data_IF_584786786071
#
_entry.id   IF_584786786071
#
_cell.length_a   1.000
_cell.length_b   1.000
_cell.length_c   1.000
_cell.angle_alpha   90.00
_cell.angle_beta   90.00
_cell.angle_gamma   90.00
#
_symmetry.space_group_name_H-M   'P 1'
#
loop_
_entity.id
_entity.type
_entity.pdbx_description
1 polymer ?
#
# COMPACT_ATOMS: atom_id res chain seq x y z
N UNK A 1 -31.36 14.55 -27.55
CA UNK A 1 -32.34 15.33 -27.84
C UNK A 1 -31.37 16.54 -27.06
N UNK A 2 -30.93 17.58 -28.35
CA UNK A 2 -30.39 18.68 -27.69
C UNK A 2 -31.67 19.85 -27.11
N UNK A 3 -31.49 20.34 -26.29
CA UNK A 3 -32.77 21.27 -26.15
C UNK A 3 -32.16 22.40 -24.57
N UNK A 4 -32.17 23.84 -25.75
CA UNK A 4 -32.35 25.27 -25.06
C UNK A 4 -33.01 25.98 -24.70
N UNK A 5 -33.15 26.93 -23.62
CA UNK A 5 -34.29 27.78 -23.62
C UNK A 5 -33.56 29.24 -23.25
N UNK A 6 -34.24 30.05 -24.00
CA UNK A 6 -33.75 31.29 -23.98
C UNK A 6 -34.85 32.58 -23.38
N UNK A 7 -34.29 33.40 -22.45
CA UNK A 7 -35.16 34.24 -22.21
C UNK A 7 -35.41 35.33 -22.93
N UNK A 8 -37.12 36.21 -22.24
CA UNK A 8 -37.73 37.05 -23.58
C UNK A 8 -36.33 38.20 -23.73
N UNK A 9 -36.38 38.65 -24.94
CA UNK A 9 -35.64 39.95 -24.71
C UNK A 9 -36.51 40.62 -25.83
N UNK A 10 -36.86 41.71 -24.84
CA UNK A 10 -38.30 43.14 -25.16
C UNK A 10 -38.13 43.93 -26.28
N UNK A 11 -36.59 44.01 -26.90
CA UNK A 11 -36.01 44.38 -28.07
C UNK A 11 -36.69 43.62 -29.64
N UNK A 12 -37.80 42.14 -29.60
CA UNK A 12 -37.58 41.46 -30.88
C UNK A 12 -39.16 41.37 -30.78
N UNK A 13 -39.87 41.38 -31.81
CA UNK A 13 -41.08 41.27 -31.90
C UNK A 13 -41.10 39.38 -31.07
N UNK A 14 -42.09 39.01 -30.52
CA UNK A 14 -42.30 37.55 -30.09
C UNK A 14 -42.13 36.88 -31.02
N UNK A 15 -42.30 37.12 -32.01
CA UNK A 15 -42.54 35.93 -33.61
C UNK A 15 -41.05 35.83 -33.78
N UNK A 16 -40.30 36.78 -33.75
CA UNK A 16 -38.92 36.31 -34.08
C UNK A 16 -37.91 36.29 -32.79
N UNK A 17 -38.46 36.63 -31.69
CA UNK A 17 -37.52 35.60 -30.60
C UNK A 17 -37.67 34.51 -30.45
N UNK A 18 -36.65 33.54 -30.34
CA UNK A 18 -36.97 31.94 -29.76
C UNK A 18 -36.54 32.15 -28.53
N UNK A 19 -37.81 31.03 -27.80
CA UNK A 19 -37.80 31.18 -26.75
C UNK A 19 -37.60 29.31 -26.48
N UNK A 20 -37.59 28.80 -26.73
CA UNK A 20 -37.04 27.23 -27.14
C UNK A 20 -36.18 26.88 -28.53
N UNK A 21 -35.26 25.92 -28.08
CA UNK A 21 -35.02 25.57 -29.61
C UNK A 21 -34.19 24.14 -28.90
N UNK A 22 -35.17 23.12 -29.95
CA UNK A 22 -34.77 21.57 -29.73
C UNK A 22 -34.51 21.11 -30.85
N UNK A 23 -33.31 20.37 -30.53
CA UNK A 23 -32.56 19.35 -31.84
C UNK A 23 -32.77 18.00 -31.60
N UNK A 24 -33.69 17.77 -32.19
CA UNK A 24 -34.25 16.11 -32.48
C UNK A 24 -33.11 15.19 -32.99
N UNK A 25 -32.00 15.23 -32.33
CA UNK A 25 -30.70 14.24 -33.48
C UNK A 25 -31.11 13.04 -34.06
N UNK A 26 -32.09 12.22 -32.90
CA UNK A 26 -31.93 10.86 -34.19
C UNK A 26 -33.23 11.01 -34.80
N UNK A 27 -33.96 11.59 -34.90
CA UNK A 27 -35.33 11.81 -35.92
C UNK A 27 -34.85 13.21 -37.39
N UNK A 28 -33.68 13.64 -36.94
CA UNK A 28 -33.02 14.73 -38.04
C UNK A 28 -34.04 15.88 -37.85
N UNK A 29 -34.78 16.28 -37.07
CA UNK A 29 -35.39 17.35 -36.88
C UNK A 29 -35.14 18.65 -35.71
N UNK A 30 -35.21 19.84 -36.32
CA UNK A 30 -35.27 21.18 -35.37
C UNK A 30 -36.30 21.61 -35.24
N UNK A 31 -36.62 21.81 -33.77
CA UNK A 31 -37.83 22.34 -33.30
C UNK A 31 -37.58 23.51 -32.94
N UNK A 32 -38.12 24.87 -33.28
CA UNK A 32 -38.36 26.45 -32.91
C UNK A 32 -39.47 26.45 -31.99
N UNK A 33 -39.86 27.06 -30.44
CA UNK A 33 -40.76 27.73 -30.30
C UNK A 33 -40.50 29.37 -30.35
N UNK A 34 -41.30 30.04 -30.66
CA UNK A 34 -41.10 31.46 -30.18
C UNK A 34 -41.64 31.83 -28.88
N UNK A 35 -41.45 33.29 -28.43
CA UNK A 35 -41.82 33.83 -26.91
C UNK A 35 -43.37 34.14 -27.45
N UNK A 36 -44.41 33.30 -26.47
CA UNK A 36 -45.71 34.21 -27.12
C UNK A 36 -46.15 35.49 -26.31
N UNK A 37 -46.78 36.01 -27.74
CA UNK A 37 -47.23 37.57 -27.52
C UNK A 37 -48.44 37.30 -26.61
N UNK A 38 -48.41 39.15 -25.97
CA UNK A 38 -48.77 39.03 -24.74
C UNK A 38 -50.34 39.22 -24.77
N UNK A 39 -51.07 39.23 -25.92
CA UNK A 39 -52.38 39.11 -26.17
C UNK A 39 -52.87 37.91 -27.16
N UNK A 40 -51.96 36.70 -26.65
CA UNK A 40 -52.37 35.45 -27.53
C UNK A 40 -52.06 34.79 -26.02
N UNK A 41 -52.83 33.29 -26.44
CA UNK A 41 -52.42 32.20 -25.60
C UNK A 41 -51.06 30.93 -26.30
N UNK A 42 -51.19 31.14 -27.19
CA UNK A 42 -49.89 29.88 -27.47
C UNK A 42 -49.40 30.74 -28.67
N UNK A 43 -48.15 29.66 -28.59
CA UNK A 43 -46.83 30.72 -28.96
C UNK A 43 -46.58 29.88 -30.40
N UNK A 44 -46.28 30.96 -31.48
CA UNK A 44 -45.49 30.57 -32.80
C UNK A 44 -44.48 29.35 -32.81
N UNK A 45 -44.27 28.62 -33.35
CA UNK A 45 -43.63 27.66 -33.80
C UNK A 45 -43.33 27.09 -35.25
N UNK A 46 -42.06 26.72 -35.26
CA UNK A 46 -41.35 26.30 -36.40
C UNK A 46 -40.48 24.60 -36.70
N UNK A 47 -40.61 23.90 -37.49
CA UNK A 47 -40.00 22.92 -37.23
C UNK A 47 -39.14 22.50 -38.69
N UNK A 48 -38.14 22.41 -38.96
CA UNK A 48 -37.12 21.66 -39.35
C UNK A 48 -37.13 19.88 -39.93
N UNK A 49 -37.58 19.99 -41.07
CA UNK A 49 -36.58 18.15 -40.84
C UNK A 49 -35.78 18.34 -42.02
N UNK A 50 -34.83 18.11 -41.25
CA UNK A 50 -33.38 17.83 -42.25
C UNK A 50 -33.37 16.41 -43.26
N UNK A 51 -33.31 16.85 -43.97
CA UNK A 51 -32.96 15.76 -45.19
C UNK A 51 -31.51 15.31 -45.72
N UNK A 52 -31.04 14.42 -45.54
CA UNK A 52 -29.86 14.30 -46.05
C UNK A 52 -28.77 14.83 -47.20
N UNK A 53 -28.02 15.18 -47.16
CA UNK A 53 -26.91 16.34 -47.68
C UNK A 53 -27.00 16.11 -49.42
N UNK A 54 -27.55 14.75 -48.94
CA UNK A 54 -26.90 13.81 -50.67
C UNK A 54 -28.29 13.22 -50.67
N UNK A 55 -28.54 13.34 -52.33
CA UNK A 55 -29.82 12.35 -52.83
C UNK A 55 -29.00 11.15 -53.01
N UNK A 56 -30.25 10.00 -53.33
CA UNK A 56 -29.18 8.31 -53.58
C UNK A 56 -28.73 8.66 -55.17
N UNK A 57 -28.64 10.02 -55.71
CA UNK A 57 -28.31 9.81 -56.58
C UNK A 57 -26.82 10.98 -56.90
N UNK A 58 -26.58 11.52 -55.75
CA UNK A 58 -25.55 12.10 -55.61
C UNK A 58 -25.85 13.70 -55.73
N UNK A 59 -27.19 13.62 -55.60
CA UNK A 59 -27.30 15.64 -56.33
C UNK A 59 -27.23 16.53 -54.62
N UNK A 60 -26.89 17.40 -54.60
CA UNK A 60 -27.37 18.44 -53.63
C UNK A 60 -28.34 18.93 -53.34
N UNK A 61 -29.22 18.46 -52.21
CA UNK A 61 -30.39 18.87 -52.06
C UNK A 61 -31.02 20.11 -51.82
N UNK A 62 -31.82 20.74 -52.91
CA UNK A 62 -32.36 22.25 -52.73
C UNK A 62 -33.38 21.95 -51.75
N UNK A 63 -33.69 23.11 -51.04
CA UNK A 63 -34.65 23.65 -49.79
C UNK A 63 -35.83 23.55 -50.37
N UNK A 64 -37.14 22.44 -49.97
CA UNK A 64 -38.43 22.28 -50.63
C UNK A 64 -39.19 23.02 -49.69
N UNK A 65 -40.67 23.20 -49.95
CA UNK A 65 -41.32 24.19 -49.29
C UNK A 65 -41.87 23.04 -48.11
N UNK A 66 -42.06 22.19 -48.09
CA UNK A 66 -42.31 21.01 -47.52
C UNK A 66 -41.04 20.48 -45.96
N UNK A 67 -39.63 20.58 -46.47
CA UNK A 67 -38.69 20.84 -45.04
C UNK A 67 -39.10 21.36 -44.44
N UNK A 68 -39.80 22.63 -44.33
CA UNK A 68 -40.19 23.32 -43.24
C UNK A 68 -41.46 23.77 -43.00
N UNK A 69 -42.24 23.37 -41.29
CA UNK A 69 -43.58 23.09 -41.01
C UNK A 69 -43.49 24.75 -40.29
N UNK A 70 -44.66 25.46 -40.39
CA UNK A 70 -44.50 26.78 -40.00
C UNK A 70 -46.11 26.86 -39.21
N UNK A 71 -46.25 27.73 -37.59
CA UNK A 71 -47.21 27.54 -36.89
C UNK A 71 -47.01 29.24 -36.83
N UNK A 72 -47.76 30.00 -37.09
CA UNK A 72 -47.70 31.32 -36.70
C UNK A 72 -48.73 31.97 -36.13
N UNK A 73 -48.90 32.34 -34.95
CA UNK A 73 -50.32 33.07 -34.24
C UNK A 73 -50.58 34.49 -34.77
N UNK A 74 -51.58 34.64 -35.17
CA UNK A 74 -52.55 36.30 -35.37
C UNK A 74 -51.67 36.25 -36.83
N UNK A 75 -51.39 35.73 -37.85
CA UNK A 75 -50.60 36.42 -38.94
C UNK A 75 -51.35 35.78 -39.95
N UNK A 76 -52.02 36.90 -40.97
CA UNK A 76 -52.57 36.47 -42.69
C UNK A 76 -50.60 37.28 -43.38
N UNK A 77 -49.36 37.25 -43.00
CA UNK A 77 -48.51 37.71 -43.29
C UNK A 77 -48.17 36.18 -44.20
N UNK A 78 -47.30 36.99 -45.16
CA UNK A 78 -46.52 36.54 -46.57
C UNK A 78 -45.72 35.27 -46.01
N UNK A 79 -46.02 34.23 -45.88
CA UNK A 79 -44.72 33.39 -45.92
C UNK A 79 -43.25 34.07 -45.71
N UNK A 80 -42.39 33.48 -45.08
CA UNK A 80 -40.71 34.30 -45.21
C UNK A 80 -39.98 33.88 -46.34
N UNK A 81 -39.54 34.17 -47.20
CA UNK A 81 -39.13 33.90 -48.77
C UNK A 81 -38.10 32.79 -48.58
N UNK A 82 -38.17 31.60 -49.27
CA UNK A 82 -37.70 30.46 -49.23
C UNK A 82 -36.01 30.23 -48.75
N UNK A 83 -35.27 31.34 -49.53
CA UNK A 83 -34.17 31.90 -49.19
C UNK A 83 -33.74 32.32 -47.71
N UNK A 84 -34.74 32.62 -47.06
CA UNK A 84 -34.43 33.10 -45.51
C UNK A 84 -34.61 31.77 -44.67
N UNK A 85 -35.64 30.92 -45.18
CA UNK A 85 -35.53 29.97 -44.48
C UNK A 85 -34.75 28.80 -44.65
N UNK A 86 -34.98 28.83 -45.41
CA UNK A 86 -32.70 28.06 -45.93
C UNK A 86 -31.81 28.69 -44.84
N UNK A 87 -31.48 30.21 -44.74
CA UNK A 87 -30.08 30.55 -44.37
C UNK A 87 -30.24 30.07 -42.85
N UNK A 88 -31.94 30.25 -42.32
CA UNK A 88 -31.69 29.87 -41.11
C UNK A 88 -31.80 28.17 -40.59
N UNK A 89 -32.15 27.76 -41.71
CA UNK A 89 -32.10 25.88 -41.39
C UNK A 89 -30.09 26.07 -41.16
N UNK A 90 -29.47 26.50 -42.20
CA UNK A 90 -27.88 26.59 -42.20
C UNK A 90 -27.42 26.76 -40.74
N UNK A 91 -27.78 27.99 -40.33
CA UNK A 91 -27.67 28.39 -38.60
C UNK A 91 -27.86 27.62 -37.85
N UNK A 92 -29.12 27.02 -37.95
CA UNK A 92 -29.40 25.91 -37.09
C UNK A 92 -28.35 24.84 -37.15
N UNK A 93 -28.36 24.00 -38.42
CA UNK A 93 -27.22 23.07 -38.31
C UNK A 93 -25.85 23.35 -38.13
N UNK A 94 -25.48 24.24 -38.32
CA UNK A 94 -24.29 24.76 -37.75
C UNK A 94 -24.04 25.09 -36.22
N UNK A 95 -25.36 25.45 -35.55
CA UNK A 95 -25.15 25.17 -34.34
C UNK A 95 -25.70 24.43 -33.39
N UNK A 96 -26.86 23.43 -34.21
CA UNK A 96 -26.80 22.02 -33.38
C UNK A 96 -24.98 21.00 -33.73
N UNK A 97 -24.33 21.39 -34.97
CA UNK A 97 -22.79 20.96 -34.78
C UNK A 97 -22.06 21.18 -33.62
N UNK A 98 -22.37 22.62 -33.37
CA UNK A 98 -21.23 23.10 -32.06
C UNK A 98 -21.73 22.77 -30.86
N UNK A 99 -23.24 22.41 -30.94
CA UNK A 99 -23.78 22.01 -29.12
C UNK A 99 -23.55 20.37 -29.43
N UNK A 100 -23.31 19.50 -30.15
CA UNK A 100 -23.31 18.12 -30.40
C UNK A 100 -21.65 17.98 -29.84
N UNK A 101 -21.02 18.72 -29.93
CA UNK A 101 -19.31 18.85 -30.13
C UNK A 101 -19.39 18.78 -28.53
N UNK A 102 -19.66 20.25 -27.74
CA UNK A 102 -19.90 20.50 -26.28
C UNK A 102 -20.91 19.59 -25.25
N UNK A 103 -21.49 18.94 -25.79
CA UNK A 103 -21.84 17.62 -25.34
C UNK A 103 -20.89 16.27 -25.28
N UNK A 104 -20.56 16.34 -26.44
CA UNK A 104 -19.60 15.58 -26.36
C UNK A 104 -18.43 15.65 -25.49
N UNK A 105 -18.20 17.06 -25.08
CA UNK A 105 -16.86 17.42 -24.50
C UNK A 105 -17.12 17.32 -23.06
N UNK A 106 -18.36 17.81 -22.72
CA UNK A 106 -18.81 17.51 -20.95
C UNK A 106 -19.04 16.08 -20.75
N UNK A 107 -19.62 15.24 -21.89
CA UNK A 107 -19.26 13.99 -21.42
C UNK A 107 -18.08 13.61 -20.96
N UNK A 108 -17.06 13.95 -22.14
CA UNK A 108 -16.19 13.03 -21.62
C UNK A 108 -15.18 13.28 -20.66
N UNK A 109 -15.40 14.74 -20.12
CA UNK A 109 -15.07 15.37 -18.86
C UNK A 109 -15.76 14.91 -17.38
N UNK A 110 -16.61 14.31 -17.67
CA UNK A 110 -17.83 13.39 -16.72
C UNK A 110 -17.07 12.33 -16.22
N UNK A 111 -16.89 11.63 -17.88
CA UNK A 111 -15.73 10.15 -17.49
C UNK A 111 -14.94 10.02 -17.02
N UNK A 112 -13.97 11.20 -17.58
CA UNK A 112 -12.76 11.64 -16.46
C UNK A 112 -12.58 11.39 -14.99
N UNK A 113 -14.09 12.70 -14.54
CA UNK A 113 -13.98 13.12 -12.81
C UNK A 113 -14.55 11.45 -12.38
N UNK A 114 -15.55 10.34 -12.76
CA UNK A 114 -15.35 9.80 -12.62
C UNK A 114 -14.67 8.57 -12.39
N UNK A 115 -13.58 8.33 -13.21
CA UNK A 115 -12.19 7.78 -13.44
C UNK A 115 -11.01 7.86 -12.18
N UNK A 116 -11.35 9.25 -12.04
CA UNK A 116 -10.44 10.01 -11.29
C UNK A 116 -11.12 9.60 -9.23
N UNK A 117 -12.33 9.82 -9.39
CA UNK A 117 -13.12 9.25 -8.15
C UNK A 117 -12.90 7.67 -7.82
N UNK A 118 -13.05 6.96 -8.62
CA UNK A 118 -12.67 5.33 -8.67
C UNK A 118 -10.86 5.37 -8.10
N UNK A 119 -10.08 6.01 -8.77
CA UNK A 119 -9.03 5.64 -8.56
C UNK A 119 -8.71 6.61 -7.08
N UNK A 120 -9.50 7.25 -6.86
CA UNK A 120 -9.46 7.64 -5.40
C UNK A 120 -9.55 6.51 -4.40
N UNK A 121 -11.36 6.52 -4.53
CA UNK A 121 -11.77 5.08 -3.99
C UNK A 121 -11.07 3.87 -3.79
N UNK A 122 -10.48 3.68 -4.78
CA UNK A 122 -9.33 2.65 -4.07
C UNK A 122 -8.04 2.78 -3.85
N UNK A 123 -7.46 3.75 -3.57
CA UNK A 123 -6.45 4.73 -3.11
C UNK A 123 -6.52 4.87 -1.52
N UNK A 124 -8.54 5.31 -1.37
CA UNK A 124 -8.50 5.98 0.02
C UNK A 124 -8.09 4.82 1.75
N UNK A 125 -6.78 4.79 1.64
CA UNK A 125 -6.37 4.10 2.87
C UNK A 125 -6.44 5.46 4.12
N UNK A 126 -7.37 4.92 4.96
CA UNK A 126 -7.09 5.56 6.63
C UNK A 126 -6.14 5.80 7.10
N UNK A 127 -5.33 7.04 7.39
CA UNK A 127 -4.37 7.33 7.60
C UNK A 127 -4.59 6.96 9.39
N UNK A 128 -4.75 6.00 10.01
CA UNK A 128 -4.48 6.03 11.28
C UNK A 128 -3.27 6.62 11.78
N UNK A 129 -3.52 7.32 12.98
CA UNK A 129 -2.98 7.36 14.29
C UNK A 129 -1.51 6.05 14.76
N UNK A 130 -0.36 6.80 14.43
CA UNK A 130 0.33 5.93 15.84
C UNK A 130 0.51 5.67 16.81
N UNK A 131 -0.63 6.16 17.86
CA UNK A 131 -1.14 6.29 18.81
C UNK A 131 -2.56 6.20 19.03
N UNK A 132 -3.19 5.17 18.12
CA UNK A 132 -4.71 4.78 18.19
C UNK A 132 -4.06 3.56 17.95
N UNK A 133 -4.11 3.07 19.52
CA UNK A 133 -3.79 1.50 19.72
C UNK A 133 -4.48 0.18 19.38
N UNK A 134 -5.86 0.81 19.14
CA UNK A 134 -7.19 -0.08 18.92
C UNK A 134 -6.98 -0.27 17.00
N UNK A 135 -6.32 0.71 16.53
CA UNK A 135 -6.60 0.31 14.85
C UNK A 135 -5.32 0.09 14.52
N UNK A 136 -4.45 0.39 14.34
CA UNK A 136 -2.75 0.26 14.57
C UNK A 136 -2.65 -1.32 14.65
N UNK A 137 -2.86 -2.53 13.49
CA UNK A 137 -2.52 -3.91 13.46
C UNK A 137 -1.06 -3.89 13.85
N UNK A 138 0.04 -2.79 13.36
CA UNK A 138 1.26 -3.34 13.28
C UNK A 138 1.28 -3.30 14.74
N UNK A 139 1.10 -2.09 15.30
CA UNK A 139 1.39 -1.57 16.70
C UNK A 139 0.91 -2.63 17.85
N UNK A 140 -0.42 -3.34 17.56
CA UNK A 140 -1.15 -4.87 18.18
C UNK A 140 0.41 -5.79 18.17
N UNK A 141 0.30 -6.14 16.80
CA UNK A 141 1.45 -6.93 16.57
C UNK A 141 2.62 -7.35 17.30
N UNK A 142 3.14 -5.56 17.96
CA UNK A 142 4.58 -5.48 18.18
C UNK A 142 4.39 -5.71 19.51
N UNK A 143 3.25 -5.47 20.04
CA UNK A 143 3.03 -5.49 21.51
C UNK A 143 3.44 -6.97 21.81
N UNK A 144 2.43 -7.73 21.17
CA UNK A 144 2.26 -9.07 21.21
C UNK A 144 3.22 -9.93 21.35
N UNK A 145 4.67 -9.79 20.06
CA UNK A 145 5.42 -9.95 20.47
C UNK A 145 6.37 -9.87 21.12
N UNK A 146 6.73 -8.76 21.50
CA UNK A 146 6.76 -8.08 22.97
C UNK A 146 6.66 -9.14 24.21
N UNK A 147 5.37 -9.14 24.21
CA UNK A 147 5.20 -9.87 25.46
C UNK A 147 5.33 -10.89 25.46
N UNK A 148 5.70 -12.61 24.49
CA UNK A 148 5.42 -13.05 24.10
C UNK A 148 7.04 -13.73 24.14
N UNK A 149 7.65 -12.73 23.85
CA UNK A 149 9.35 -12.76 23.99
C UNK A 149 9.86 -12.51 25.61
N UNK A 150 8.92 -11.48 26.35
CA UNK A 150 8.89 -11.49 27.34
C UNK A 150 8.85 -12.70 28.39
N UNK A 151 7.36 -13.36 28.31
CA UNK A 151 7.27 -14.72 28.86
C UNK A 151 7.99 -15.51 28.59
N UNK A 152 8.31 -16.01 27.29
CA UNK A 152 9.81 -16.94 26.73
C UNK A 152 10.59 -16.74 27.56
N UNK A 153 11.45 -15.59 27.69
CA UNK A 153 12.52 -15.48 28.47
C UNK A 153 12.52 -15.87 30.09
N UNK A 154 10.93 -15.20 30.79
CA UNK A 154 10.20 -15.85 31.84
C UNK A 154 10.42 -17.54 32.38
N UNK A 155 10.06 -17.78 31.34
CA UNK A 155 9.97 -18.91 31.14
C UNK A 155 10.97 -20.25 31.15
N UNK A 156 12.21 -19.34 30.42
CA UNK A 156 13.63 -19.91 30.16
C UNK A 156 14.21 -19.65 31.55
N UNK A 157 13.86 -18.62 32.32
CA UNK A 157 14.56 -18.44 33.66
C UNK A 157 14.27 -19.10 34.48
N UNK A 158 13.11 -19.27 34.61
CA UNK A 158 12.71 -20.47 35.75
C UNK A 158 12.98 -22.06 35.65
N UNK A 159 13.17 -22.10 34.01
CA UNK A 159 14.03 -23.65 33.42
C UNK A 159 15.11 -23.46 34.26
N UNK A 160 16.10 -22.41 33.95
CA UNK A 160 17.29 -22.15 34.18
C UNK A 160 17.74 -22.35 35.55
N UNK A 161 16.83 -21.86 36.64
CA UNK A 161 16.97 -21.80 38.19
C UNK A 161 16.66 -23.32 38.70
N UNK A 162 17.06 -24.51 37.50
CA UNK A 162 17.82 -25.79 37.82
C UNK A 162 18.50 -25.53 39.33
N UNK A 163 18.64 -26.69 40.45
CA UNK A 163 19.16 -26.57 41.77
C UNK A 163 20.83 -26.59 40.97
N UNK A 164 21.73 -25.61 41.48
CA UNK A 164 22.93 -25.75 41.23
C UNK A 164 23.77 -25.95 42.00
N UNK A 165 23.38 -26.43 43.17
CA UNK A 165 23.53 -27.36 44.41
C UNK A 165 23.72 -28.35 44.24
N UNK A 166 22.82 -29.37 43.64
CA UNK A 166 22.02 -30.39 44.19
C UNK A 166 23.05 -31.56 43.29
N UNK A 167 23.73 -31.30 42.52
CA UNK A 167 24.80 -32.24 42.10
C UNK A 167 26.04 -32.56 43.09
N UNK A 168 26.46 -31.26 43.57
CA UNK A 168 27.64 -31.41 44.34
C UNK A 168 27.10 -31.95 45.53
N UNK A 169 25.88 -31.79 46.43
CA UNK A 169 24.93 -32.16 47.40
C UNK A 169 24.99 -34.07 47.34
N UNK A 170 25.07 -34.10 46.35
CA UNK A 170 24.57 -35.66 45.71
C UNK A 170 26.16 -36.39 45.94
N UNK A 171 27.63 -35.64 45.77
CA UNK A 171 28.32 -36.10 45.28
C UNK A 171 28.78 -36.23 46.80
N UNK A 172 28.75 -35.07 47.57
CA UNK A 172 29.08 -35.43 48.86
C UNK A 172 29.02 -36.38 50.29
N UNK A 173 27.76 -36.74 49.68
CA UNK A 173 26.59 -37.96 50.36
C UNK A 173 26.28 -37.24 51.77
N UNK A 174 24.83 -37.91 52.11
CA UNK A 174 24.34 -37.47 53.38
C UNK A 174 24.90 -37.32 54.60
N UNK A 175 25.93 -35.85 55.46
CA UNK A 175 26.27 -35.35 56.40
C UNK A 175 25.12 -35.06 57.37
N UNK A 176 24.51 -35.10 58.03
CA UNK A 176 23.54 -34.60 59.01
C UNK A 176 24.27 -33.47 59.64
N UNK A 177 25.51 -32.87 59.25
CA UNK A 177 26.53 -31.57 59.52
C UNK A 177 27.41 -31.46 58.88
N UNK A 178 27.05 -30.24 57.74
CA UNK A 178 28.35 -30.11 57.25
C UNK A 178 29.01 -28.66 58.51
N UNK A 179 30.73 -29.21 57.79
CA UNK A 179 31.57 -28.78 58.28
C UNK A 179 31.64 -27.50 57.47
N UNK A 180 32.41 -26.13 58.32
CA UNK A 180 33.03 -25.48 57.81
C UNK A 180 33.80 -25.30 56.03
N UNK A 181 34.40 -26.31 56.43
CA UNK A 181 35.47 -26.90 55.45
C UNK A 181 34.83 -27.67 54.15
N UNK A 182 33.69 -27.89 54.64
CA UNK A 182 33.31 -28.80 53.53
C UNK A 182 32.43 -28.01 53.10
N UNK A 183 31.77 -27.10 53.37
CA UNK A 183 31.10 -25.52 52.76
C UNK A 183 31.87 -24.73 52.05
N UNK A 184 33.33 -24.62 52.44
CA UNK A 184 33.94 -24.06 51.56
C UNK A 184 34.30 -25.21 50.66
N UNK A 185 35.47 -25.83 50.63
CA UNK A 185 35.38 -26.92 49.59
C UNK A 185 33.96 -27.05 48.67
N UNK A 186 33.31 -27.05 48.92
CA UNK A 186 31.96 -27.26 48.07
C UNK A 186 31.55 -26.33 47.11
N UNK A 187 31.88 -25.04 47.61
CA UNK A 187 32.04 -23.57 46.94
C UNK A 187 32.77 -23.63 46.06
N UNK A 188 33.98 -24.14 46.59
CA UNK A 188 35.11 -24.02 45.52
C UNK A 188 35.01 -24.73 44.43
N UNK A 189 34.64 -26.41 44.18
CA UNK A 189 33.94 -26.81 43.72
C UNK A 189 32.98 -26.71 42.68
N UNK A 190 31.82 -26.21 42.63
CA UNK A 190 31.23 -26.03 42.22
C UNK A 190 31.46 -24.32 41.49
N UNK A 191 32.48 -23.29 41.70
CA UNK A 191 32.97 -22.24 40.98
C UNK A 191 34.14 -22.80 39.92
N UNK A 192 34.90 -24.03 40.59
CA UNK A 192 35.82 -24.11 39.66
C UNK A 192 35.56 -25.13 38.44
N UNK A 193 34.31 -25.68 38.11
CA UNK A 193 33.45 -26.76 37.58
C UNK A 193 32.43 -25.37 37.06
N UNK A 194 32.06 -24.50 37.21
CA UNK A 194 31.67 -23.40 36.34
C UNK A 194 32.12 -22.70 35.81
N UNK A 195 33.58 -22.57 36.33
CA UNK A 195 34.57 -21.71 35.40
C UNK A 195 35.49 -22.73 34.22
N UNK A 196 35.03 -24.18 34.28
CA UNK A 196 35.75 -24.66 33.57
C UNK A 196 34.46 -24.72 32.42
N UNK A 197 33.02 -24.90 32.38
CA UNK A 197 31.69 -24.58 31.69
C UNK A 197 32.33 -23.95 30.57
N UNK A 198 32.46 -22.20 31.66
CA UNK A 198 32.99 -20.70 30.59
C UNK A 198 34.02 -21.08 29.83
N UNK A 199 35.38 -21.73 30.11
CA UNK A 199 36.17 -21.47 29.49
C UNK A 199 35.69 -22.57 28.22
N UNK A 200 35.29 -24.27 28.45
CA UNK A 200 34.99 -24.77 27.51
C UNK A 200 33.86 -24.00 26.36
N UNK A 201 32.74 -23.62 26.84
CA UNK A 201 32.06 -23.03 25.82
C UNK A 201 32.58 -21.90 24.89
N UNK A 202 33.82 -21.09 25.68
CA UNK A 202 34.47 -20.21 24.78
C UNK A 202 35.31 -20.65 23.65
N UNK A 203 36.27 -21.70 24.24
CA UNK A 203 36.99 -22.72 23.29
C UNK A 203 36.41 -23.40 22.19
N UNK A 204 34.53 -23.62 22.36
CA UNK A 204 33.75 -24.62 21.61
C UNK A 204 33.29 -23.35 20.41
N UNK A 205 33.16 -21.69 20.81
CA UNK A 205 32.71 -21.15 19.92
C UNK A 205 33.82 -20.77 19.08
N UNK A 206 35.02 -20.63 19.65
CA UNK A 206 36.34 -20.20 19.20
C UNK A 206 36.30 -21.16 17.93
N UNK A 207 36.29 -22.44 18.20
CA UNK A 207 36.75 -23.97 17.26
C UNK A 207 36.05 -23.67 16.42
N UNK A 208 34.37 -23.03 16.34
CA UNK A 208 33.60 -23.16 14.84
C UNK A 208 34.10 -21.77 14.56
N UNK A 209 34.40 -20.69 14.57
CA UNK A 209 34.78 -19.79 14.17
C UNK A 209 35.80 -19.95 13.10
N UNK A 210 36.99 -21.11 14.11
CA UNK A 210 38.33 -21.14 13.29
C UNK A 210 37.88 -21.94 11.94
N UNK A 211 36.95 -23.23 12.63
CA UNK A 211 36.59 -23.60 11.81
C UNK A 211 35.88 -23.37 9.96
N UNK A 212 34.83 -22.36 10.47
CA UNK A 212 33.96 -21.24 9.28
C UNK A 212 34.98 -20.87 8.41
N UNK A 213 35.95 -20.26 9.30
CA UNK A 213 37.16 -19.24 8.59
C UNK A 213 38.13 -20.19 7.86
N UNK A 214 38.55 -21.30 8.11
CA UNK A 214 39.58 -21.97 7.32
C UNK A 214 38.85 -22.62 5.75
N UNK A 215 37.50 -22.91 6.35
CA UNK A 215 36.49 -23.72 5.18
C UNK A 215 36.29 -22.55 4.17
N UNK A 216 36.10 -20.89 4.82
CA UNK A 216 35.66 -20.39 3.40
C UNK A 216 37.40 -19.76 3.17
N UNK A 217 38.40 -19.87 3.42
CA UNK A 217 40.34 -20.23 2.82
C UNK A 217 40.03 -20.89 2.04
N UNK A 218 39.90 -21.95 2.29
CA UNK A 218 40.10 -23.13 1.59
C UNK A 218 39.05 -23.02 0.34
N UNK A 219 37.65 -22.58 0.36
CA UNK A 219 36.64 -22.04 -0.61
C UNK A 219 37.49 -21.27 -1.49
N UNK A 220 37.50 -20.18 -0.81
CA UNK A 220 38.52 -19.15 -1.83
C UNK A 220 39.81 -19.89 -2.40
N UNK A 221 40.87 -20.48 -2.17
CA UNK A 221 41.58 -21.12 -3.24
C UNK A 221 41.47 -21.86 -3.68
N UNK A 222 40.50 -22.83 -3.80
CA UNK A 222 40.11 -23.53 -4.73
C UNK A 222 39.33 -22.47 -5.84
N UNK A 223 38.76 -21.63 -5.33
CA UNK A 223 37.77 -20.96 -6.51
C UNK A 223 39.15 -20.26 -7.42
N UNK A 224 40.28 -19.47 -6.99
CA UNK A 224 41.55 -18.87 -7.30
C UNK A 224 42.41 -20.31 -8.44
N UNK A 225 41.48 -21.42 -8.11
CA UNK A 225 42.68 -22.12 -8.94
C UNK A 225 41.88 -22.65 -10.24
N UNK A 226 40.28 -22.96 -9.83
CA UNK A 226 39.76 -23.11 -11.04
C UNK A 226 38.62 -22.39 -11.54
N UNK A 227 38.86 -21.18 -11.34
CA UNK A 227 38.29 -19.49 -11.80
C UNK A 227 37.80 -20.15 -13.84
N UNK A 228 38.96 -19.99 -14.31
CA UNK A 228 39.44 -20.53 -15.79
C UNK A 228 38.07 -21.48 -16.23
N UNK A 229 37.61 -22.34 -15.47
CA UNK A 229 36.84 -23.41 -15.85
C UNK A 229 35.45 -23.20 -15.52
N UNK A 230 34.96 -22.35 -15.07
CA UNK A 230 33.35 -21.91 -14.03
C UNK A 230 32.80 -21.77 -15.23
N UNK A 231 31.50 -21.92 -14.97
CA UNK A 231 30.04 -21.64 -15.43
C UNK A 231 29.63 -20.74 -14.89
N UNK A 232 28.50 -19.82 -14.88
CA UNK A 232 27.94 -18.66 -14.54
C UNK A 232 27.19 -19.03 -13.27
N UNK A 233 26.64 -20.08 -13.22
CA UNK A 233 25.91 -20.48 -12.17
C UNK A 233 26.80 -21.06 -10.97
N UNK A 234 28.31 -21.52 -11.70
CA UNK A 234 28.91 -21.97 -10.18
C UNK A 234 29.73 -20.39 -9.79
N UNK A 235 29.45 -19.66 -10.38
CA UNK A 235 30.19 -18.58 -9.67
C UNK A 235 28.99 -17.97 -9.09
N UNK A 236 27.90 -17.87 -9.44
CA UNK A 236 26.39 -17.58 -8.63
C UNK A 236 26.66 -18.00 -7.06
N UNK A 237 26.75 -19.86 -6.80
CA UNK A 237 26.84 -20.50 -6.09
C UNK A 237 27.75 -19.57 -5.24
N UNK A 238 29.36 -19.57 -5.88
CA UNK A 238 30.16 -19.20 -5.06
C UNK A 238 30.05 -17.79 -3.91
N UNK A 239 29.47 -17.04 -4.67
CA UNK A 239 29.40 -15.59 -4.19
C UNK A 239 28.40 -15.89 -3.24
N UNK A 240 26.93 -16.70 -3.37
CA UNK A 240 26.46 -17.17 -2.07
C UNK A 240 27.01 -18.11 -1.34
N UNK A 241 28.20 -18.85 -1.46
CA UNK A 241 28.53 -19.37 -0.16
C UNK A 241 29.46 -18.66 0.63
N UNK A 242 30.05 -17.56 -0.28
CA UNK A 242 31.13 -16.90 0.12
C UNK A 242 30.22 -15.68 1.53
N UNK A 243 29.16 -15.74 1.27
CA UNK A 243 27.93 -14.09 1.61
C UNK A 243 27.70 -14.90 2.93
N UNK A 244 27.08 -16.28 2.66
CA UNK A 244 26.73 -17.25 3.50
C UNK A 244 27.85 -17.28 4.90
N UNK A 245 28.73 -17.79 4.48
CA UNK A 245 30.07 -17.89 5.23
C UNK A 245 30.83 -16.60 5.70
N UNK A 246 30.52 -15.75 5.01
CA UNK A 246 30.61 -14.45 5.91
C UNK A 246 29.63 -14.19 7.16
N UNK A 247 28.57 -13.83 7.13
CA UNK A 247 27.66 -13.97 7.81
C UNK A 247 28.21 -14.67 9.21
N UNK A 248 28.19 -16.32 8.86
CA UNK A 248 28.15 -16.93 10.31
C UNK A 248 29.12 -16.96 10.95
N UNK A 249 30.49 -16.57 10.22
CA UNK A 249 31.62 -16.12 11.04
C UNK A 249 30.90 -14.71 11.73
N UNK A 250 30.61 -13.43 11.49
CA UNK A 250 30.07 -12.71 12.19
C UNK A 250 29.73 -12.76 13.10
N UNK A 251 28.74 -13.62 13.31
CA UNK A 251 28.17 -14.23 14.09
C UNK A 251 29.06 -14.71 15.34
N UNK A 252 29.61 -16.25 15.28
CA UNK A 252 30.63 -16.46 15.95
C UNK A 252 31.31 -15.24 16.61
N UNK A 253 31.37 -14.40 15.92
CA UNK A 253 32.35 -13.59 16.76
C UNK A 253 31.77 -12.61 17.33
N UNK A 254 30.61 -12.15 17.57
CA UNK A 254 29.95 -11.44 18.43
C UNK A 254 29.48 -12.39 19.76
N UNK A 255 29.06 -13.35 19.28
CA UNK A 255 28.99 -14.72 20.40
C UNK A 255 30.40 -14.41 21.07
N UNK A 256 31.30 -14.67 20.84
CA UNK A 256 32.64 -14.88 21.55
C UNK A 256 32.53 -13.73 22.09
N UNK A 257 33.08 -12.29 21.62
CA UNK A 257 32.63 -10.95 21.89
C UNK A 257 32.28 -10.72 23.42
N UNK A 258 30.23 -10.98 23.24
CA UNK A 258 29.40 -11.19 24.07
C UNK A 258 29.79 -12.12 25.41
N UNK A 259 30.52 -13.53 25.34
CA UNK A 259 30.47 -14.39 26.10
C UNK A 259 31.93 -13.78 26.68
N UNK A 260 32.88 -13.75 26.12
CA UNK A 260 34.20 -13.01 26.86
C UNK A 260 33.35 -11.22 28.01
N UNK A 261 32.83 -10.58 27.47
CA UNK A 261 32.68 -9.68 28.53
C UNK A 261 31.08 -10.09 29.64
N UNK A 262 30.25 -11.31 29.40
CA UNK A 262 29.25 -11.29 30.57
C UNK A 262 29.74 -12.59 31.43
N UNK A 263 31.04 -13.36 30.55
CA UNK A 263 31.49 -14.65 31.80
C UNK A 263 32.00 -14.15 32.73
N UNK A 264 32.74 -13.06 32.96
CA UNK A 264 33.17 -12.34 34.20
C UNK A 264 31.94 -12.05 35.46
N UNK A 265 31.05 -11.39 34.68
CA UNK A 265 30.02 -11.08 36.08
C UNK A 265 29.07 -12.47 36.12
N UNK A 266 28.80 -13.22 35.45
CA UNK A 266 28.13 -14.19 35.88
C UNK A 266 29.31 -15.52 36.98
N UNK A 267 30.40 -15.15 36.56
CA UNK A 267 31.07 -16.20 37.45
C UNK A 267 30.97 -15.26 39.28
N UNK A 268 30.93 -13.91 39.16
CA UNK A 268 30.58 -13.06 40.02
C UNK A 268 29.17 -13.53 40.51
N UNK A 269 28.16 -12.77 40.16
CA UNK A 269 26.88 -13.21 40.33
C UNK A 269 26.62 -14.78 41.10
N UNK A 270 27.36 -16.02 40.95
CA UNK A 270 27.45 -17.11 41.42
C UNK A 270 27.91 -17.36 42.43
N UNK A 271 29.46 -16.66 42.61
CA UNK A 271 30.00 -16.57 43.66
C UNK A 271 28.93 -16.10 45.01
N UNK A 272 28.38 -15.01 44.46
CA UNK A 272 27.28 -14.00 45.25
C UNK A 272 26.14 -14.81 45.78
N UNK A 273 25.59 -15.72 44.66
CA UNK A 273 24.77 -16.52 45.35
C UNK A 273 25.03 -17.97 46.17
N UNK A 274 25.83 -17.91 45.81
CA UNK A 274 26.78 -19.48 47.13
C UNK A 274 26.91 -18.75 47.92
N UNK A 275 27.59 -17.55 48.26
CA UNK A 275 27.62 -16.78 49.73
C UNK A 275 26.28 -16.86 50.39
N UNK A 276 25.01 -15.93 49.88
CA UNK A 276 23.91 -16.10 49.90
C UNK A 276 22.97 -17.20 50.43
N UNK A 277 23.37 -18.29 49.75
CA UNK A 277 22.24 -19.73 49.99
C UNK A 277 21.79 -19.94 51.24
N UNK A 278 21.05 -19.97 51.80
CA UNK A 278 20.65 -20.66 52.94
C UNK A 278 21.51 -22.06 53.65
N UNK A 279 21.51 -22.99 52.29
CA UNK A 279 22.52 -23.81 52.51
C UNK A 279 23.82 -23.88 53.11
N UNK A 280 24.76 -22.80 52.31
CA UNK A 280 26.33 -22.23 53.00
C UNK A 280 26.40 -21.40 53.64
N UNK A 281 25.11 -20.07 53.58
CA UNK A 281 25.75 -19.03 54.08
C UNK A 281 25.81 -19.39 55.83
N UNK A 282 25.72 -20.26 56.27
CA UNK A 282 25.76 -20.62 57.65
C UNK A 282 26.86 -20.64 58.26
N UNK A 283 27.24 -21.57 57.63
CA UNK A 283 29.03 -21.95 57.15
C UNK A 283 30.22 -21.15 56.62
N UNK A 284 29.44 -20.34 55.55
CA UNK A 284 30.63 -19.35 55.00
C UNK A 284 30.63 -17.80 55.65
N UNK A 285 29.66 -17.44 57.07
CA UNK A 285 29.89 -16.57 58.01
C UNK A 285 31.35 -16.59 58.82
N UNK A 286 32.10 -15.45 58.10
CA UNK A 286 33.58 -15.22 59.42
C UNK A 286 32.81 -15.00 61.04
#
# INVERSE_FOLDING_TARGET
>A
QIKEQFRRNTQKPADDDVAERIFMISEERIMLTYHCKDSYITASKKEFIKQKEEDNKGNKIIMTSDMCISYQVGSFQKNKKLLHLYEMMLKLMDAEKHLRHQVWESETEVLEILKIREEEAATNKLTVSMYDTERNEKSKQHRETMERLMQEERQRQVEQDLDYLAPFLIQMGSTEKMTKWQALRLKEDCLTDFKHRLIEKANFIQARFEKETQELQKKQQWYQQNQLSMTLEDEDAYLTYCSDAMFRIHILEIRLNRHKEMAPQKYMELDEKLCKDPRLAEYLKF
#
